data_IF_824259036253
#
_entry.id   IF_824259036253
#
_cell.length_a   1.000
_cell.length_b   1.000
_cell.length_c   1.000
_cell.angle_alpha   90.00
_cell.angle_beta   90.00
_cell.angle_gamma   90.00
#
_symmetry.space_group_name_H-M   'P 1'
#
loop_
_entity.id
_entity.type
_entity.pdbx_description
1 polymer ?
#
# COMPACT_ATOMS: atom_id res chain seq x y z
N UNK A 1 -22.61 -26.23 -0.51
CA UNK A 1 -22.39 -26.76 -1.69
C UNK A 1 -22.37 -27.88 -1.28
N UNK A 2 -22.68 -29.17 -2.34
CA UNK A 2 -22.55 -30.51 -2.42
C UNK A 2 -21.59 -31.06 -3.09
N UNK A 3 -19.97 -31.46 -2.37
CA UNK A 3 -19.43 -32.09 -3.80
C UNK A 3 -19.62 -33.68 -3.71
N UNK A 4 -19.61 -34.96 -4.52
CA UNK A 4 -19.65 -35.62 -5.34
C UNK A 4 -19.21 -36.19 -6.39
N UNK A 5 -19.17 -37.42 -6.33
CA UNK A 5 -18.69 -38.13 -7.63
C UNK A 5 -20.22 -38.58 -8.07
N UNK A 6 -20.14 -38.62 -9.66
CA UNK A 6 -21.03 -39.01 -10.65
C UNK A 6 -20.59 -39.16 -11.86
N UNK A 7 -21.97 -40.08 -12.61
CA UNK A 7 -21.60 -40.24 -13.88
C UNK A 7 -21.43 -39.18 -14.61
N UNK A 8 -20.86 -39.15 -16.19
CA UNK A 8 -20.14 -37.78 -16.72
C UNK A 8 -21.26 -36.84 -17.46
N UNK A 9 -22.17 -38.10 -17.47
CA UNK A 9 -23.53 -37.49 -18.40
C UNK A 9 -24.59 -37.05 -17.07
N UNK A 10 -24.11 -36.80 -15.97
CA UNK A 10 -24.86 -36.06 -14.84
C UNK A 10 -24.28 -35.01 -14.16
N UNK A 11 -23.04 -34.65 -15.36
CA UNK A 11 -22.03 -33.65 -14.68
C UNK A 11 -22.41 -32.12 -15.40
N UNK A 12 -23.28 -32.04 -16.35
CA UNK A 12 -23.92 -30.72 -17.15
C UNK A 12 -23.79 -29.75 -15.91
N UNK A 13 -23.56 -28.59 -16.38
CA UNK A 13 -23.95 -27.14 -15.55
C UNK A 13 -23.28 -27.23 -14.33
N UNK A 14 -22.47 -28.79 -13.70
CA UNK A 14 -21.46 -28.45 -12.47
C UNK A 14 -20.35 -28.59 -12.33
N UNK A 15 -19.90 -28.37 -10.96
CA UNK A 15 -18.14 -27.58 -11.35
C UNK A 15 -17.39 -28.79 -10.75
N UNK A 16 -16.16 -28.97 -11.67
CA UNK A 16 -15.59 -29.82 -11.81
C UNK A 16 -14.78 -29.42 -10.57
N UNK A 17 -14.25 -30.45 -9.87
CA UNK A 17 -13.55 -30.58 -8.36
C UNK A 17 -12.10 -30.41 -8.24
N UNK A 18 -11.91 -31.44 -9.35
CA UNK A 18 -10.37 -31.39 -9.49
C UNK A 18 -9.92 -31.52 -10.85
N UNK A 19 -8.78 -31.63 -11.34
CA UNK A 19 -8.30 -30.93 -12.79
C UNK A 19 -8.33 -32.65 -13.35
N UNK A 20 -8.60 -32.58 -14.25
CA UNK A 20 -8.47 -33.95 -15.47
C UNK A 20 -7.24 -33.98 -16.50
N UNK A 21 -6.54 -35.31 -16.37
CA UNK A 21 -5.57 -35.22 -17.39
C UNK A 21 -6.09 -36.42 -18.21
N UNK A 22 -5.25 -36.38 -19.82
CA UNK A 22 -5.23 -37.67 -20.62
C UNK A 22 -4.23 -38.97 -19.61
N UNK A 23 -4.48 -39.92 -20.45
CA UNK A 23 -3.26 -40.82 -20.06
C UNK A 23 -1.73 -40.60 -20.15
N UNK A 24 -1.78 -39.48 -21.37
CA UNK A 24 -0.60 -38.97 -21.59
C UNK A 24 -0.23 -37.75 -20.76
N UNK A 25 -0.93 -37.74 -19.54
CA UNK A 25 -0.24 -36.44 -18.70
C UNK A 25 -0.94 -34.99 -19.14
N UNK A 26 -1.50 -34.88 -20.39
CA UNK A 26 -1.85 -33.65 -20.31
C UNK A 26 -3.14 -33.04 -19.85
N UNK A 27 -3.04 -31.95 -19.52
CA UNK A 27 -4.50 -31.97 -18.91
C UNK A 27 -5.80 -30.97 -20.00
N UNK A 28 -6.69 -31.69 -19.34
CA UNK A 28 -7.99 -31.78 -19.91
C UNK A 28 -8.77 -30.37 -19.95
N UNK A 29 -9.04 -30.38 -18.47
CA UNK A 29 -9.91 -29.39 -17.58
C UNK A 29 -9.15 -29.24 -16.35
N UNK A 30 -9.16 -27.93 -16.05
CA UNK A 30 -8.76 -27.28 -14.73
C UNK A 30 -10.39 -27.90 -13.58
N UNK A 31 -9.50 -27.65 -12.44
CA UNK A 31 -10.18 -27.35 -11.87
C UNK A 31 -11.00 -26.32 -11.46
N UNK A 32 -12.41 -26.03 -11.07
CA UNK A 32 -13.85 -24.99 -11.71
C UNK A 32 -14.36 -25.05 -12.38
N UNK A 33 -13.88 -25.66 -13.53
CA UNK A 33 -14.83 -25.87 -15.10
C UNK A 33 -16.39 -26.02 -15.10
N UNK A 34 -16.82 -25.31 -15.42
CA UNK A 34 -18.27 -25.56 -14.96
C UNK A 34 -18.48 -26.48 -16.84
N UNK A 35 -19.03 -27.94 -16.36
CA UNK A 35 -19.59 -28.89 -17.26
C UNK A 35 -20.14 -28.73 -18.27
N UNK A 36 -19.93 -28.49 -19.49
CA UNK A 36 -20.78 -28.22 -20.91
C UNK A 36 -20.82 -29.76 -21.29
N UNK A 37 -21.96 -29.85 -22.40
CA UNK A 37 -22.28 -31.18 -23.33
C UNK A 37 -21.29 -31.37 -23.78
N UNK A 38 -20.26 -30.13 -24.64
CA UNK A 38 -19.18 -30.76 -25.39
C UNK A 38 -17.91 -31.82 -24.84
N UNK A 39 -17.99 -31.31 -23.47
CA UNK A 39 -16.99 -31.85 -22.18
C UNK A 39 -17.12 -33.21 -22.38
N UNK A 40 -18.81 -33.68 -22.27
CA UNK A 40 -19.44 -34.95 -21.93
C UNK A 40 -18.64 -36.06 -23.63
N UNK A 41 -18.68 -35.48 -24.32
CA UNK A 41 -18.18 -35.48 -25.79
C UNK A 41 -16.25 -36.09 -25.03
N UNK A 42 -15.93 -35.47 -25.16
CA UNK A 42 -14.44 -35.14 -25.24
C UNK A 42 -14.01 -36.56 -23.62
N UNK A 43 -14.52 -36.02 -22.48
CA UNK A 43 -14.50 -37.29 -21.13
C UNK A 43 -14.88 -38.82 -21.71
N UNK A 44 -15.60 -38.95 -22.67
CA UNK A 44 -16.01 -40.13 -23.10
C UNK A 44 -14.73 -40.43 -23.85
N UNK A 45 -14.46 -40.42 -25.19
CA UNK A 45 -13.29 -40.23 -25.61
C UNK A 45 -12.40 -40.61 -24.92
N UNK A 46 -11.97 -40.11 -23.72
CA UNK A 46 -10.84 -40.36 -23.00
C UNK A 46 -11.36 -41.15 -21.75
N UNK A 47 -12.64 -42.18 -22.14
CA UNK A 47 -12.15 -43.58 -21.42
C UNK A 47 -12.73 -43.14 -19.92
N UNK A 48 -13.19 -42.00 -19.67
CA UNK A 48 -13.49 -41.66 -18.01
C UNK A 48 -15.32 -41.94 -17.58
N UNK A 49 -15.50 -42.41 -17.01
CA UNK A 49 -17.09 -42.79 -16.82
C UNK A 49 -17.83 -41.84 -15.67
N UNK A 50 -16.64 -41.22 -14.70
CA UNK A 50 -17.32 -40.65 -13.58
C UNK A 50 -16.37 -39.51 -13.44
N UNK A 51 -16.37 -38.31 -12.51
CA UNK A 51 -16.23 -37.10 -12.34
C UNK A 51 -16.38 -37.01 -10.77
N UNK A 52 -15.51 -36.38 -9.95
CA UNK A 52 -15.94 -35.77 -9.26
C UNK A 52 -16.25 -33.76 -9.38
N UNK A 53 -17.61 -33.32 -9.22
CA UNK A 53 -18.13 -32.35 -9.04
C UNK A 53 -18.79 -31.63 -7.50
N UNK A 54 -19.05 -30.65 -7.89
CA UNK A 54 -19.70 -29.55 -6.85
C UNK A 54 -20.69 -28.99 -7.36
N UNK A 55 -21.96 -28.73 -6.80
CA UNK A 55 -22.91 -28.26 -7.36
C UNK A 55 -23.39 -26.94 -5.79
N UNK A 56 -23.87 -25.82 -6.42
CA UNK A 56 -23.95 -24.58 -5.05
C UNK A 56 -25.49 -24.90 -4.93
N UNK A 57 -25.90 -24.85 -3.93
CA UNK A 57 -27.18 -24.55 -3.19
C UNK A 57 -27.24 -23.31 -3.37
N UNK A 58 -28.48 -23.38 -2.92
CA UNK A 58 -29.41 -22.02 -2.99
C UNK A 58 -28.62 -20.95 -1.72
N UNK A 59 -28.62 -19.98 -2.46
CA UNK A 59 -27.68 -18.76 -1.65
C UNK A 59 -26.34 -18.81 -1.15
N UNK A 60 -25.73 -19.31 -2.51
CA UNK A 60 -24.28 -19.61 -2.52
C UNK A 60 -24.26 -18.84 -3.62
N UNK A 61 -22.75 -17.90 -3.62
CA UNK A 61 -22.10 -17.54 -4.89
C UNK A 61 -20.93 -18.03 -5.34
N UNK A 62 -20.81 -18.23 -7.07
CA UNK A 62 -19.61 -18.31 -7.25
C UNK A 62 -18.39 -17.83 -7.19
N UNK A 63 -17.32 -18.77 -6.80
CA UNK A 63 -15.80 -18.30 -6.23
C UNK A 63 -15.40 -17.25 -7.06
N UNK A 64 -15.43 -17.07 -8.55
CA UNK A 64 -15.07 -15.93 -9.28
C UNK A 64 -15.90 -14.92 -9.48
N UNK A 65 -17.10 -15.21 -8.53
CA UNK A 65 -18.30 -13.77 -8.87
C UNK A 65 -17.78 -13.33 -8.02
N UNK A 66 -17.52 -13.94 -6.06
CA UNK A 66 -17.42 -13.39 -5.00
C UNK A 66 -16.10 -12.57 -4.98
N UNK A 67 -14.84 -12.87 -5.49
CA UNK A 67 -13.64 -12.40 -5.24
C UNK A 67 -13.55 -11.01 -5.96
N UNK A 68 -14.56 -11.11 -7.33
CA UNK A 68 -14.75 -9.86 -7.80
C UNK A 68 -15.57 -8.85 -7.52
N UNK A 69 -16.45 -8.72 -6.91
CA UNK A 69 -17.50 -8.26 -5.97
C UNK A 69 -16.91 -7.49 -4.83
N UNK A 70 -15.48 -8.37 -3.93
CA UNK A 70 -15.17 -7.92 -3.06
C UNK A 70 -13.68 -7.30 -3.80
N UNK A 71 -13.19 -7.62 -4.40
CA UNK A 71 -11.97 -6.79 -5.09
C UNK A 71 -12.32 -5.47 -5.47
N UNK A 72 -13.11 -5.11 -6.03
CA UNK A 72 -14.24 -4.39 -6.84
C UNK A 72 -14.30 -3.13 -5.50
N UNK A 73 -15.32 -3.24 -4.31
CA UNK A 73 -15.60 -3.01 -2.86
C UNK A 73 -14.06 -2.30 -2.21
N UNK A 74 -13.00 -2.91 -2.20
CA UNK A 74 -11.78 -2.90 -1.26
C UNK A 74 -11.06 -1.86 -1.68
N UNK A 75 -11.19 -1.50 -3.46
CA UNK A 75 -10.29 -0.84 -4.56
C UNK A 75 -10.24 0.52 -4.80
N UNK A 76 -9.72 0.93 -3.95
CA UNK A 76 -9.96 2.90 -4.43
C UNK A 76 -8.47 3.33 -5.31
N UNK A 77 -8.30 4.11 -6.37
CA UNK A 77 -7.39 5.03 -7.05
C UNK A 77 -6.70 3.88 -7.87
N UNK A 78 -5.65 4.08 -8.11
CA UNK A 78 -4.89 3.80 -9.54
C UNK A 78 -4.65 2.45 -9.09
N UNK A 79 -5.78 1.32 -9.46
CA UNK A 79 -5.32 0.09 -9.40
C UNK A 79 -6.65 -0.39 -10.26
N UNK A 80 -5.97 -1.89 -11.01
CA UNK A 80 -6.38 -2.47 -11.97
C UNK A 80 -6.86 -3.95 -11.31
N UNK A 81 -8.33 -4.52 -11.38
CA UNK A 81 -8.63 -5.92 -10.93
C UNK A 81 -8.54 -6.96 -12.07
N UNK A 82 -7.66 -8.16 -11.83
CA UNK A 82 -7.38 -9.21 -12.43
C UNK A 82 -8.16 -10.28 -11.78
N UNK A 83 -9.11 -10.87 -12.55
CA UNK A 83 -9.17 -12.09 -11.56
C UNK A 83 -9.06 -13.32 -12.91
N UNK A 84 -8.57 -14.49 -11.95
CA UNK A 84 -8.30 -15.49 -12.43
C UNK A 84 -9.08 -16.80 -11.69
N UNK A 85 -9.32 -17.61 -12.84
CA UNK A 85 -10.04 -19.25 -12.28
C UNK A 85 -9.38 -19.27 -10.73
N UNK A 86 -10.27 -19.85 -9.92
CA UNK A 86 -9.98 -20.04 -8.55
C UNK A 86 -9.76 -19.68 -8.05
N UNK A 87 -11.33 -18.73 -7.80
CA UNK A 87 -11.48 -17.92 -6.89
C UNK A 87 -10.38 -16.94 -6.37
N UNK A 88 -9.80 -16.03 -7.03
CA UNK A 88 -8.62 -15.18 -7.08
C UNK A 88 -8.65 -14.19 -8.14
N UNK A 89 -8.84 -13.08 -7.10
CA UNK A 89 -8.51 -11.75 -8.02
C UNK A 89 -7.39 -10.97 -7.38
N UNK A 90 -6.56 -10.23 -8.11
CA UNK A 90 -5.03 -9.68 -7.85
C UNK A 90 -5.21 -8.12 -8.07
N UNK A 91 -5.02 -7.32 -7.15
CA UNK A 91 -4.82 -5.63 -7.77
C UNK A 91 -3.55 -5.22 -7.61
N UNK A 92 -3.66 -4.97 -9.22
CA UNK A 92 -2.21 -4.21 -9.20
C UNK A 92 -2.13 -2.99 -9.60
N UNK A 93 -0.81 -2.06 -9.12
CA UNK A 93 -0.62 -0.59 -9.30
C UNK A 93 -0.86 -0.29 -11.03
N UNK A 94 -1.57 1.06 -11.41
CA UNK A 94 -1.44 1.17 -12.60
C UNK A 94 -0.46 2.41 -13.03
N UNK A 95 -0.18 2.84 -11.58
CA UNK A 95 1.11 3.69 -11.88
C UNK A 95 1.51 3.84 -10.68
N UNK A 96 2.68 4.30 -10.50
CA UNK A 96 3.83 4.74 -8.98
C UNK A 96 2.63 5.43 -8.17
N UNK A 97 2.79 4.86 -6.74
CA UNK A 97 1.73 4.94 -6.00
C UNK A 97 2.39 5.17 -4.60
N UNK A 98 1.56 5.61 -3.35
CA UNK A 98 1.36 5.46 -1.81
C UNK A 98 0.45 4.26 -2.04
N UNK A 99 0.39 3.15 -1.43
CA UNK A 99 -0.55 2.26 -0.82
C UNK A 99 -0.98 2.59 0.50
N UNK A 100 -2.18 3.06 0.93
CA UNK A 100 -2.67 3.19 2.47
C UNK A 100 -3.74 1.90 2.29
N UNK A 101 -3.45 1.60 3.60
CA UNK A 101 -4.28 0.07 4.10
C UNK A 101 -5.58 0.45 5.26
N UNK A 102 -6.79 0.42 5.39
CA UNK A 102 -7.38 0.43 6.62
C UNK A 102 -7.07 -1.07 7.23
N UNK A 103 -5.93 -1.28 8.23
CA UNK A 103 -5.79 -2.22 9.05
C UNK A 103 -6.95 -2.99 9.80
N UNK A 104 -7.61 -2.29 10.18
CA UNK A 104 -8.41 -2.68 11.18
C UNK A 104 -9.69 -3.08 10.30
N UNK A 105 -9.88 -2.64 9.24
CA UNK A 105 -11.06 -2.97 8.32
C UNK A 105 -10.54 -4.02 7.90
N UNK A 106 -9.43 -4.61 7.48
CA UNK A 106 -8.41 -5.99 6.72
C UNK A 106 -8.66 -7.07 7.94
N UNK A 107 -8.54 -7.25 9.41
CA UNK A 107 -9.06 -7.75 10.32
C UNK A 107 -10.31 -8.16 10.06
N UNK A 108 -11.18 -7.58 10.06
CA UNK A 108 -12.70 -7.34 10.09
C UNK A 108 -13.22 -8.38 8.73
N UNK A 109 -13.09 -7.85 7.57
CA UNK A 109 -12.80 -8.67 6.23
C UNK A 109 -11.90 -10.27 6.39
N UNK A 110 -11.12 -10.43 7.02
CA UNK A 110 -10.61 -11.63 7.23
C UNK A 110 -11.56 -12.81 8.10
N UNK A 111 -11.98 -12.03 9.04
CA UNK A 111 -12.99 -12.71 10.13
C UNK A 111 -13.68 -13.12 9.79
N UNK A 112 -14.20 -12.75 8.75
CA UNK A 112 -16.08 -12.89 8.00
C UNK A 112 -15.59 -14.67 7.69
N UNK A 113 -14.49 -15.07 7.26
CA UNK A 113 -14.40 -16.11 6.67
C UNK A 113 -15.04 -17.03 5.24
N UNK A 114 -15.35 -15.39 4.32
CA UNK A 114 -16.35 -15.48 3.10
C UNK A 114 -15.12 -15.68 1.89
N UNK A 115 -14.15 -14.44 2.31
CA UNK A 115 -12.76 -14.03 1.35
C UNK A 115 -11.77 -14.15 2.72
N UNK A 116 -10.39 -14.43 1.89
CA UNK A 116 -9.07 -13.44 2.72
C UNK A 116 -8.72 -12.56 1.48
N UNK A 117 -8.13 -11.64 2.37
CA UNK A 117 -7.12 -10.37 1.57
C UNK A 117 -6.22 -10.48 2.10
N UNK A 118 -4.97 -10.73 1.14
CA UNK A 118 -3.59 -10.17 1.61
C UNK A 118 -2.67 -9.38 0.66
N UNK A 119 -2.67 -8.14 1.65
CA UNK A 119 -1.92 -7.05 0.66
C UNK A 119 -0.42 -6.23 0.90
N UNK A 120 -0.04 -5.54 0.25
CA UNK A 120 1.41 -4.81 0.66
C UNK A 120 1.45 -4.34 2.16
N UNK A 121 2.47 -3.77 2.44
CA UNK A 121 2.66 -3.23 3.64
C UNK A 121 2.28 -1.87 3.75
N UNK A 122 1.39 -1.08 4.54
CA UNK A 122 0.78 0.10 4.50
C UNK A 122 1.71 1.55 4.55
N UNK A 123 1.39 2.44 3.80
CA UNK A 123 2.41 3.36 3.46
C UNK A 123 3.33 2.63 2.28
N UNK A 124 3.77 1.55 1.95
CA UNK A 124 4.29 1.58 0.82
C UNK A 124 4.77 2.44 -0.48
N UNK A 125 5.80 3.07 -0.65
CA UNK A 125 5.53 3.00 -2.34
C UNK A 125 5.96 1.70 -3.15
N UNK A 126 4.80 1.58 -4.20
CA UNK A 126 4.22 0.44 -5.33
C UNK A 126 4.91 0.77 -6.93
N UNK A 127 5.06 0.27 -7.41
CA UNK A 127 5.49 0.58 -8.35
C UNK A 127 4.53 -0.01 -9.86
N UNK A 128 4.65 0.80 -10.33
CA UNK A 128 3.44 0.48 -11.91
C UNK A 128 3.79 -1.15 -12.36
N UNK A 129 2.28 -1.92 -12.35
CA UNK A 129 2.37 -3.39 -12.71
C UNK A 129 2.60 -4.32 -11.58
N UNK A 130 2.98 -3.81 -10.14
CA UNK A 130 3.01 -4.49 -9.27
C UNK A 130 2.20 -5.10 -8.29
N UNK A 131 1.89 -5.49 -8.25
CA UNK A 131 0.84 -6.79 -7.25
C UNK A 131 0.81 -6.26 -5.92
N UNK A 132 -0.30 -5.58 -5.67
CA UNK A 132 -0.55 -4.82 -3.92
C UNK A 132 -1.08 -5.48 -3.03
N UNK A 133 -2.67 -6.82 -3.63
CA UNK A 133 -3.67 -7.17 -2.73
C UNK A 133 -3.69 -8.46 -3.93
N UNK A 134 -4.50 -9.80 -3.12
CA UNK A 134 -5.02 -10.90 -3.60
C UNK A 134 -5.96 -11.11 -2.66
N UNK A 135 -6.71 -11.19 -2.92
CA UNK A 135 -8.40 -11.49 -3.03
C UNK A 135 -8.61 -12.98 -3.07
N UNK A 136 -8.63 -14.00 -2.44
CA UNK A 136 -9.14 -15.42 -2.45
C UNK A 136 -10.57 -16.08 -1.41
N UNK A 137 -10.77 -16.31 -2.27
CA UNK A 137 -12.46 -17.13 -1.73
C UNK A 137 -12.14 -18.38 -1.43
N UNK A 138 -12.84 -19.38 -0.80
CA UNK A 138 -12.84 -21.03 -0.97
C UNK A 138 -13.44 -21.32 -1.88
N UNK A 139 -12.76 -22.59 -2.35
CA UNK A 139 -12.72 -23.00 -3.22
C UNK A 139 -14.69 -23.48 -3.65
N UNK A 140 -14.83 -22.93 -5.11
CA UNK A 140 -16.21 -23.05 -6.15
C UNK A 140 -17.43 -22.61 -5.46
N UNK A 141 -17.54 -21.82 -4.19
CA UNK A 141 -18.91 -21.13 -3.91
C UNK A 141 -18.31 -20.20 -2.32
N UNK A 142 -19.01 -19.62 -2.12
CA UNK A 142 -18.91 -18.36 -1.00
C UNK A 142 -20.36 -18.34 -0.75
N UNK A 143 -20.77 -18.49 0.28
CA UNK A 143 -21.99 -18.07 1.18
C UNK A 143 -22.18 -16.75 0.96
N UNK A 144 -23.56 -16.67 0.16
CA UNK A 144 -23.99 -15.06 -0.15
C UNK A 144 -24.42 -14.22 1.14
N UNK A 145 -24.77 -14.82 2.43
CA UNK A 145 -24.85 -14.01 3.79
C UNK A 145 -23.62 -14.12 4.24
N UNK A 146 -22.55 -14.41 4.02
CA UNK A 146 -20.83 -14.02 4.42
C UNK A 146 -20.50 -12.88 3.93
N UNK A 147 -20.25 -13.16 2.69
CA UNK A 147 -20.66 -11.79 1.33
C UNK A 147 -20.79 -11.05 1.79
N UNK A 148 -22.56 -10.58 2.40
CA UNK A 148 -23.42 -9.46 2.77
C UNK A 148 -23.09 -8.85 3.67
N UNK A 149 -22.11 -9.62 4.86
CA UNK A 149 -21.22 -8.83 5.78
C UNK A 149 -19.69 -8.15 5.48
N UNK A 150 -19.42 -8.65 4.31
CA UNK A 150 -18.26 -8.63 3.97
C UNK A 150 -18.35 -6.84 2.86
N UNK A 151 -19.79 -6.86 2.04
CA UNK A 151 -20.32 -6.01 1.45
C UNK A 151 -20.85 -4.92 2.09
N UNK A 152 -21.49 -5.04 3.48
CA UNK A 152 -21.97 -4.00 4.22
C UNK A 152 -20.88 -3.04 5.54
N UNK A 153 -19.72 -4.14 5.65
CA UNK A 153 -18.49 -3.45 5.95
C UNK A 153 -17.98 -2.67 5.03
N UNK A 154 -17.65 -2.90 4.04
CA UNK A 154 -17.20 -2.10 3.16
C UNK A 154 -18.08 -1.01 2.69
N UNK A 155 -18.93 -0.84 2.51
CA UNK A 155 -20.07 0.22 2.52
C UNK A 155 -20.43 1.52 3.32
N UNK A 156 -19.96 0.73 4.73
CA UNK A 156 -20.19 1.59 6.49
C UNK A 156 -18.65 2.56 6.22
N UNK A 157 -17.45 2.11 5.98
CA UNK A 157 -16.26 2.09 6.36
C UNK A 157 -15.40 2.94 4.98
N UNK A 158 -15.85 2.24 4.01
CA UNK A 158 -15.29 2.85 2.46
C UNK A 158 -14.57 1.80 2.20
N UNK A 159 -13.41 1.85 1.13
CA UNK A 159 -12.56 1.12 0.17
C UNK A 159 -11.57 0.80 1.50
N UNK A 160 -11.09 -0.57 1.62
CA UNK A 160 -9.77 -1.08 2.62
C UNK A 160 -8.77 -0.20 2.28
N UNK A 161 -8.41 -0.19 0.58
CA UNK A 161 -7.06 -0.11 -0.11
C UNK A 161 -7.15 0.92 -0.64
N UNK A 162 -6.32 2.03 -0.57
CA UNK A 162 -6.38 3.53 -1.42
C UNK A 162 -4.61 3.60 -2.16
N UNK A 163 -4.63 3.30 -3.65
CA UNK A 163 -3.66 3.19 -4.18
C UNK A 163 -3.59 4.61 -4.70
N UNK A 164 -2.69 5.61 -3.91
CA UNK A 164 -2.67 7.09 -4.24
C UNK A 164 -1.55 7.86 -5.02
N UNK A 165 -1.32 8.33 -6.16
CA UNK A 165 -0.51 8.10 -7.23
C UNK A 165 0.63 9.31 -6.57
N UNK A 166 1.85 8.97 -6.70
CA UNK A 166 2.98 9.78 -6.75
C UNK A 166 3.36 10.58 -8.04
N UNK A 167 2.93 11.67 -8.16
CA UNK A 167 2.99 12.59 -9.62
C UNK A 167 4.12 13.30 -9.37
N UNK A 168 5.13 13.41 -9.93
CA UNK A 168 5.86 14.59 -10.20
C UNK A 168 6.33 15.47 -8.66
N UNK A 169 6.57 14.52 -7.48
CA UNK A 169 6.43 15.35 -6.09
C UNK A 169 8.23 16.43 -6.58
N UNK A 170 7.53 17.55 -5.94
CA UNK A 170 8.25 18.67 -6.19
C UNK A 170 9.24 18.92 -4.64
N UNK A 171 10.50 19.11 -3.97
CA UNK A 171 10.94 18.72 -2.82
C UNK A 171 11.86 20.19 -2.60
N UNK A 172 11.49 20.66 -1.65
CA UNK A 172 12.50 21.80 -0.99
C UNK A 172 13.42 21.27 0.00
N UNK A 173 14.44 21.65 0.11
CA UNK A 173 15.75 21.26 0.63
C UNK A 173 16.26 22.85 1.25
N UNK A 174 16.04 22.39 3.09
CA UNK A 174 16.84 23.60 3.34
C UNK A 174 17.84 22.66 4.21
N UNK A 175 19.44 22.97 4.13
CA UNK A 175 20.43 22.29 4.42
C UNK A 175 21.08 23.92 5.90
N UNK A 176 20.54 23.37 7.27
CA UNK A 176 21.04 24.46 8.41
C UNK A 176 22.49 23.87 8.93
N UNK A 177 23.41 24.62 8.53
CA UNK A 177 24.89 24.65 9.13
C UNK A 177 25.21 25.93 10.46
N UNK A 178 25.83 25.06 11.56
CA UNK A 178 26.14 26.08 12.76
C UNK A 178 27.29 26.95 11.80
N UNK A 179 27.61 27.23 11.31
CA UNK A 179 29.07 27.91 10.50
C UNK A 179 28.98 28.85 9.42
N UNK A 180 27.51 28.51 9.06
CA UNK A 180 27.00 29.47 7.55
C UNK A 180 27.50 28.81 6.50
N UNK A 181 28.57 27.49 6.31
CA UNK A 181 28.96 26.88 5.44
C UNK A 181 28.22 25.49 4.53
N UNK A 182 28.56 24.81 3.77
CA UNK A 182 28.33 23.83 3.27
C UNK A 182 28.53 22.39 3.44
N UNK A 183 28.90 22.34 5.33
CA UNK A 183 28.60 21.12 5.30
C UNK A 183 27.57 20.19 5.65
N UNK A 184 26.85 21.21 6.43
CA UNK A 184 25.26 20.72 5.71
C UNK A 184 25.17 19.97 4.87
N UNK A 185 25.03 20.72 4.17
CA UNK A 185 24.81 20.07 2.29
C UNK A 185 25.60 18.77 1.98
N UNK A 186 26.83 18.98 2.27
CA UNK A 186 28.35 18.00 1.88
C UNK A 186 27.90 16.70 2.55
N UNK A 187 27.04 16.60 3.86
CA UNK A 187 26.61 15.53 4.24
C UNK A 187 25.79 14.96 4.04
N UNK A 188 24.44 15.56 3.66
CA UNK A 188 23.04 15.15 3.39
C UNK A 188 22.95 15.34 1.92
N UNK A 189 23.50 16.51 0.89
CA UNK A 189 22.74 16.30 -0.01
C UNK A 189 22.40 14.89 -1.37
N UNK A 190 23.97 14.19 -0.94
CA UNK A 190 23.80 12.99 -1.62
C UNK A 190 23.05 11.97 -1.45
N UNK A 191 22.98 11.51 -0.43
CA UNK A 191 22.02 11.22 0.52
C UNK A 191 20.37 11.32 0.16
N UNK A 192 20.02 12.14 -0.06
CA UNK A 192 18.65 12.79 0.24
C UNK A 192 18.63 12.65 -1.31
N UNK A 193 19.12 12.73 -2.63
CA UNK A 193 18.91 12.57 -3.78
C UNK A 193 18.67 11.10 -4.09
N UNK A 194 19.56 10.34 -3.27
CA UNK A 194 19.38 9.01 -4.09
C UNK A 194 17.91 8.34 -3.03
N UNK A 195 17.60 8.91 -1.67
CA UNK A 195 16.06 8.44 -1.49
C UNK A 195 15.04 8.99 -2.17
N UNK A 196 14.98 10.51 -2.93
CA UNK A 196 14.27 10.70 -3.68
C UNK A 196 14.14 10.57 -4.82
N UNK A 197 14.64 9.86 -5.72
CA UNK A 197 15.24 9.23 -6.94
C UNK A 197 14.20 7.77 -7.14
N UNK A 198 14.24 7.10 -5.41
CA UNK A 198 13.51 6.20 -5.11
C UNK A 198 12.05 6.27 -5.70
N UNK A 199 10.78 7.52 -5.97
CA UNK A 199 10.26 8.10 -6.10
C UNK A 199 10.16 9.41 -7.32
N UNK A 200 11.34 9.32 -8.05
CA UNK A 200 10.99 9.92 -9.00
C UNK A 200 11.08 11.59 -8.72
N UNK A 201 11.66 11.78 -7.77
CA UNK A 201 11.93 12.99 -7.08
C UNK A 201 13.08 13.67 -7.11
N UNK A 202 13.54 14.56 -7.17
CA UNK A 202 15.07 15.42 -6.20
C UNK A 202 14.96 16.93 -5.69
N UNK A 203 15.41 17.25 -5.02
CA UNK A 203 16.08 18.15 -4.20
C UNK A 203 15.52 19.19 -5.39
N UNK A 204 14.08 20.00 -5.65
CA UNK A 204 14.02 21.35 -6.67
C UNK A 204 14.42 22.31 -6.42
N UNK A 205 14.31 22.52 -5.55
CA UNK A 205 14.73 23.78 -4.78
C UNK A 205 15.42 24.11 -3.34
N UNK A 206 16.24 24.26 -3.36
CA UNK A 206 17.93 24.09 -2.21
C UNK A 206 17.92 25.64 -1.61
N UNK A 207 18.40 25.59 -0.05
CA UNK A 207 18.63 26.47 0.64
C UNK A 207 19.71 26.22 1.25
N UNK A 208 20.75 27.22 1.67
CA UNK A 208 21.77 27.09 2.62
C UNK A 208 21.62 27.91 3.50
N UNK A 209 21.74 27.96 4.72
CA UNK A 209 21.24 28.70 6.03
C UNK A 209 21.54 28.38 6.64
N UNK A 210 22.13 29.08 8.07
CA UNK A 210 23.04 29.17 9.28
C UNK A 210 21.54 28.65 9.91
N UNK A 211 22.30 27.53 11.43
CA UNK A 211 21.49 27.17 12.13
C UNK A 211 20.77 27.80 13.29
N UNK A 212 20.13 28.90 12.79
CA UNK A 212 19.46 29.91 13.65
C UNK A 212 17.86 29.75 13.57
N UNK A 213 17.20 29.97 14.61
CA UNK A 213 15.50 29.73 14.35
C UNK A 213 14.94 30.82 13.19
N UNK A 214 15.67 31.84 13.12
CA UNK A 214 15.35 33.12 11.54
C UNK A 214 15.72 32.70 10.97
N UNK A 215 17.16 32.23 10.25
CA UNK A 215 17.67 31.87 9.50
C UNK A 215 16.69 30.66 8.79
N UNK A 216 16.60 29.40 9.17
CA UNK A 216 15.66 28.38 9.37
C UNK A 216 14.33 29.04 8.48
N UNK A 217 13.62 29.52 9.42
CA UNK A 217 12.15 30.16 9.65
C UNK A 217 12.03 31.18 7.68
N UNK A 218 12.97 31.79 8.06
CA UNK A 218 13.20 32.31 6.28
C UNK A 218 13.23 31.50 5.20
N UNK A 219 13.84 30.51 5.32
CA UNK A 219 14.50 29.51 4.37
C UNK A 219 13.41 28.94 3.82
N UNK A 220 12.50 27.57 4.74
CA UNK A 220 11.00 27.82 5.23
C UNK A 220 9.91 29.05 4.26
N UNK A 221 9.63 29.97 5.04
CA UNK A 221 9.10 30.77 4.21
C UNK A 221 8.95 30.58 3.03
N UNK A 222 10.91 30.85 2.24
CA UNK A 222 11.50 30.96 0.74
C UNK A 222 10.79 29.79 0.03
N UNK A 223 10.98 28.42 0.17
CA UNK A 223 10.73 27.34 -0.12
C UNK A 223 9.10 27.34 -1.06
N UNK A 224 8.44 27.29 0.65
CA UNK A 224 6.86 27.82 0.43
C UNK A 224 6.41 28.72 -0.81
N UNK A 225 7.10 29.58 -0.93
CA UNK A 225 6.69 30.48 -2.31
C UNK A 225 6.39 29.43 -3.56
N UNK A 226 7.04 28.36 -3.79
CA UNK A 226 7.07 27.65 -4.90
C UNK A 226 5.96 26.27 -4.81
N UNK A 227 5.45 26.38 -3.49
CA UNK A 227 4.47 25.49 -3.09
C UNK A 227 4.79 23.73 -3.50
N UNK A 228 6.02 23.48 -3.03
CA UNK A 228 6.25 22.18 -2.70
C UNK A 228 5.38 21.16 -2.42
N UNK A 229 5.93 20.05 -2.96
CA UNK A 229 5.45 18.67 -2.01
C UNK A 229 5.22 18.45 -0.76
N UNK A 230 6.98 18.61 -0.30
CA UNK A 230 7.28 18.60 1.04
C UNK A 230 8.75 19.29 1.27
N UNK A 231 8.70 19.95 2.00
CA UNK A 231 10.32 20.36 2.73
C UNK A 231 10.64 19.37 3.50
N UNK A 232 12.13 19.01 3.63
CA UNK A 232 12.75 18.08 4.11
C UNK A 232 14.29 19.56 4.62
N UNK A 233 14.24 19.68 5.96
CA UNK A 233 15.22 20.38 6.41
C UNK A 233 16.64 19.21 7.35
N UNK A 234 17.67 19.42 7.13
CA UNK A 234 18.83 18.72 7.21
C UNK A 234 19.92 19.82 7.72
N UNK A 235 19.83 19.23 9.20
CA UNK A 235 20.69 20.53 10.45
C UNK A 235 21.86 19.47 10.40
N UNK A 236 22.95 20.05 10.93
CA UNK A 236 23.87 19.58 11.32
C UNK A 236 23.57 19.11 12.87
N UNK A 237 22.84 19.62 13.61
CA UNK A 237 22.47 19.12 15.03
C UNK A 237 21.19 18.37 14.78
N UNK A 238 21.04 17.32 15.48
CA UNK A 238 19.91 16.25 15.61
C UNK A 238 18.87 17.24 16.00
N UNK A 239 17.82 17.11 16.09
CA UNK A 239 16.48 17.85 16.61
C UNK A 239 16.41 17.17 17.96
N UNK A 240 15.99 18.30 18.74
CA UNK A 240 16.06 17.89 20.36
C UNK A 240 14.28 17.91 20.92
N UNK A 241 14.03 18.38 20.46
CA UNK A 241 12.76 18.50 20.68
C UNK A 241 11.92 19.65 19.47
N UNK A 242 10.27 20.43 20.01
CA UNK A 242 9.32 21.01 19.50
C UNK A 242 10.32 22.81 19.67
N UNK A 243 11.32 22.44 20.89
CA UNK A 243 11.73 23.64 21.51
C UNK A 243 12.55 23.99 20.86
N UNK A 244 13.77 23.74 20.13
CA UNK A 244 14.88 24.04 19.58
C UNK A 244 14.94 24.24 18.30
N UNK A 245 15.95 25.24 17.85
CA UNK A 245 15.97 26.12 16.70
C UNK A 245 15.12 25.69 15.47
N UNK A 246 15.33 24.41 15.41
CA UNK A 246 14.24 23.56 13.97
C UNK A 246 13.03 23.83 14.75
N UNK A 247 12.47 23.60 15.91
CA UNK A 247 11.23 23.19 16.17
C UNK A 247 10.26 24.80 15.59
N UNK A 248 11.29 25.53 17.25
CA UNK A 248 10.94 27.35 16.55
C UNK A 248 10.91 27.85 15.81
N UNK A 249 11.70 27.53 14.55
CA UNK A 249 11.81 27.86 13.08
C UNK A 249 10.63 27.73 12.35
N UNK A 250 10.24 26.39 12.87
CA UNK A 250 9.31 25.59 12.02
C UNK A 250 7.45 26.45 12.82
N UNK A 251 8.02 26.86 13.92
CA UNK A 251 6.73 27.63 14.31
C UNK A 251 6.89 28.78 13.96
N UNK A 252 7.66 29.85 13.81
CA UNK A 252 7.63 30.84 13.42
C UNK A 252 7.52 30.84 11.75
N UNK A 253 7.63 30.10 10.97
CA UNK A 253 7.06 30.32 9.68
C UNK A 253 5.68 29.43 9.53
N UNK A 254 4.97 29.50 10.93
CA UNK A 254 3.65 29.58 11.14
C UNK A 254 3.23 28.13 10.59
N UNK A 255 3.96 27.15 10.87
CA UNK A 255 4.08 25.89 11.04
C UNK A 255 3.58 25.32 11.94
N UNK A 256 2.34 24.65 11.77
CA UNK A 256 1.71 23.47 12.80
C UNK A 256 2.50 22.22 13.52
N UNK A 257 2.70 21.99 14.56
CA UNK A 257 3.65 20.74 14.92
C UNK A 257 2.52 19.86 15.26
N UNK A 258 3.33 18.29 14.21
CA UNK A 258 2.08 17.83 14.13
C UNK A 258 3.19 16.45 15.15
N UNK A 259 3.76 16.04 14.68
CA UNK A 259 4.74 15.22 16.25
C UNK A 259 6.07 15.11 15.66
N UNK A 260 6.61 15.30 17.38
CA UNK A 260 8.23 15.21 17.44
C UNK A 260 8.36 13.20 18.19
N UNK A 261 9.38 12.84 17.68
CA UNK A 261 9.34 11.15 17.83
C UNK A 261 8.35 10.20 17.72
N UNK A 262 9.10 9.49 16.87
CA UNK A 262 8.90 8.51 15.73
C UNK A 262 8.98 6.96 16.47
N UNK A 263 8.52 6.00 16.70
CA UNK A 263 8.65 4.75 17.63
C UNK A 263 9.58 4.05 16.02
N UNK A 264 10.53 4.67 15.80
CA UNK A 264 11.35 3.96 14.27
C UNK A 264 12.57 4.34 14.90
N UNK A 265 13.91 3.18 14.64
CA UNK A 265 15.07 3.29 14.84
C UNK A 265 15.73 2.23 13.75
N UNK A 266 16.37 2.73 12.97
CA UNK A 266 17.13 4.06 13.51
C UNK A 266 15.84 5.44 12.72
N UNK A 267 15.96 6.93 13.65
CA UNK A 267 15.02 7.64 13.02
C UNK A 267 14.52 8.29 14.24
N UNK A 268 14.25 8.17 15.15
CA UNK A 268 13.63 7.99 16.40
C UNK A 268 13.33 9.55 16.63
N UNK A 269 14.23 10.41 16.46
CA UNK A 269 14.27 12.13 16.51
C UNK A 269 14.07 12.35 15.26
N UNK A 270 13.05 12.85 15.02
CA UNK A 270 12.42 13.06 14.16
C UNK A 270 11.63 14.34 14.14
N UNK A 271 11.20 15.31 13.20
CA UNK A 271 9.80 15.98 13.98
C UNK A 271 9.05 16.39 12.18
N UNK A 272 7.78 16.34 12.43
CA UNK A 272 6.53 16.65 11.25
C UNK A 272 6.14 17.33 11.71
N UNK A 273 5.94 18.82 10.99
CA UNK A 273 4.92 19.60 10.65
C UNK A 273 4.23 20.15 9.51
N UNK A 274 3.71 20.74 9.26
CA UNK A 274 2.85 21.20 8.31
C UNK A 274 2.35 22.62 7.93
N UNK A 275 2.57 23.51 6.89
CA UNK A 275 1.86 24.84 6.76
C UNK A 275 0.92 24.61 5.70
N UNK A 276 -0.30 24.49 5.91
CA UNK A 276 -1.43 24.24 5.59
C UNK A 276 -1.39 22.53 4.72
N UNK A 277 -1.07 22.55 3.50
CA UNK A 277 -1.33 21.43 2.77
C UNK A 277 0.52 20.68 2.81
N UNK A 278 0.66 21.27 3.03
CA UNK A 278 2.85 21.27 3.16
C UNK A 278 3.30 20.25 4.09
N UNK A 279 3.90 19.46 3.77
CA UNK A 279 4.44 18.95 4.88
C UNK A 279 6.16 19.34 5.02
N UNK A 280 6.53 19.94 6.46
CA UNK A 280 8.14 20.46 6.96
C UNK A 280 8.39 19.32 7.51
N UNK A 281 9.57 18.17 7.65
CA UNK A 281 10.50 17.53 7.69
C UNK A 281 11.61 18.08 8.34
N UNK A 282 11.76 17.63 9.87
CA UNK A 282 13.50 17.49 10.24
C UNK A 282 14.18 16.08 10.03
N UNK A 283 14.55 16.13 9.40
CA UNK A 283 15.71 14.74 8.98
C UNK A 283 16.45 14.36 10.45
N UNK A 284 16.38 13.20 11.25
CA UNK A 284 16.86 12.83 12.05
C UNK A 284 18.30 12.99 11.82
N UNK A 285 19.02 12.80 12.51
CA UNK A 285 20.94 12.79 12.71
C UNK A 285 21.29 11.73 11.81
N UNK A 286 20.41 9.96 11.41
CA UNK A 286 20.83 9.11 10.81
C UNK A 286 20.37 9.60 9.56
N UNK A 287 19.66 10.45 9.00
CA UNK A 287 19.10 10.70 7.63
C UNK A 287 20.70 10.76 6.50
N UNK A 288 22.00 11.27 7.75
CA UNK A 288 23.37 11.11 6.79
C UNK A 288 23.72 9.46 6.22
N UNK A 289 23.25 8.66 6.62
CA UNK A 289 23.22 7.02 6.25
C UNK A 289 22.22 6.92 4.86
N UNK A 290 22.59 5.88 4.23
CA UNK A 290 21.89 4.90 2.87
C UNK A 290 21.19 4.14 3.69
N UNK A 291 21.23 4.16 5.05
CA UNK A 291 20.31 2.75 5.45
C UNK A 291 18.94 3.55 6.05
N UNK A 292 17.97 2.50 5.85
CA UNK A 292 16.12 3.06 6.24
C UNK A 292 16.39 3.56 7.21
N UNK A 293 15.41 4.41 7.42
CA UNK A 293 15.22 5.53 8.51
C UNK A 293 13.38 5.59 8.26
N UNK A 294 13.01 6.29 9.64
CA UNK A 294 11.86 6.63 9.42
C UNK A 294 11.37 7.56 8.52
N UNK A 295 12.28 9.13 7.78
CA UNK A 295 12.05 9.45 6.53
C UNK A 295 11.64 8.50 5.51
N UNK A 296 12.26 7.26 5.35
CA UNK A 296 11.64 6.39 4.39
C UNK A 296 10.30 5.93 4.22
N UNK A 297 9.47 5.66 5.23
CA UNK A 297 8.66 4.72 5.79
C UNK A 297 7.55 6.24 5.51
N UNK A 298 7.74 7.41 5.76
CA UNK A 298 6.80 8.58 6.23
C UNK A 298 6.78 9.49 4.48
N UNK A 299 7.94 9.18 3.47
CA UNK A 299 7.64 9.73 2.26
C UNK A 299 6.92 9.84 1.94
N UNK A 300 6.84 8.23 1.26
CA UNK A 300 5.38 7.59 0.53
C UNK A 300 4.10 8.80 0.32
N UNK A 301 3.36 8.07 1.58
CA UNK A 301 2.36 8.82 2.12
C UNK A 301 2.23 10.38 1.61
N UNK A 302 3.57 11.32 2.22
CA UNK A 302 3.46 12.53 1.98
C UNK A 302 3.66 13.10 0.40
N UNK A 303 4.47 12.80 -0.19
CA UNK A 303 4.64 12.52 -1.74
C UNK A 303 3.43 12.36 -2.76
N UNK A 304 2.69 11.43 -1.87
CA UNK A 304 1.10 10.89 -2.36
C UNK A 304 0.05 12.29 -2.13
N UNK A 305 0.91 13.20 -1.56
CA UNK A 305 -0.12 14.12 -1.09
C UNK A 305 -1.18 13.74 0.36
N UNK A 306 -0.93 12.67 0.96
CA UNK A 306 -1.69 12.06 1.98
C UNK A 306 -0.96 13.01 3.10
N UNK A 307 -1.87 13.66 4.16
CA UNK A 307 -1.76 13.77 5.35
C UNK A 307 -1.38 13.13 6.51
N UNK A 308 -0.12 12.76 6.85
CA UNK A 308 0.08 11.92 7.57
C UNK A 308 0.04 12.53 9.09
N UNK A 309 -0.93 11.62 10.27
CA UNK A 309 -1.42 12.35 11.24
C UNK A 309 -0.01 11.67 12.54
N UNK A 310 -0.07 12.59 13.82
CA UNK A 310 0.66 12.20 15.39
C UNK A 310 0.53 10.70 15.68
N UNK A 311 -0.78 10.16 14.99
CA UNK A 311 -1.90 8.77 15.63
C UNK A 311 -0.82 8.05 14.30
N UNK A 312 -0.81 8.39 13.37
CA UNK A 312 -0.11 7.24 12.20
C UNK A 312 1.35 6.95 12.27
N UNK A 313 2.02 8.16 12.74
CA UNK A 313 3.41 8.10 13.31
C UNK A 313 3.69 7.17 14.18
N UNK A 314 2.92 7.18 15.21
CA UNK A 314 2.34 5.84 16.73
C UNK A 314 2.64 4.87 16.18
N UNK A 315 1.94 4.51 14.92
CA UNK A 315 1.58 3.24 14.47
C UNK A 315 2.45 2.77 14.18
N UNK A 316 3.86 3.13 13.54
CA UNK A 316 5.12 2.94 12.93
C UNK A 316 5.95 2.10 13.44
N UNK A 317 5.57 1.78 14.93
CA UNK A 317 6.08 1.43 16.14
C UNK A 317 6.09 -0.56 15.67
N UNK A 318 5.26 -1.05 15.27
CA UNK A 318 4.62 -2.49 15.08
C UNK A 318 5.96 -2.46 13.41
N UNK A 319 7.10 -3.02 13.61
CA UNK A 319 7.85 -2.83 12.55
C UNK A 319 8.74 -1.58 12.68
N UNK A 320 8.79 -1.00 13.51
CA UNK A 320 9.68 0.31 13.44
C UNK A 320 11.12 -0.01 13.55
N UNK A 321 11.37 -1.56 14.03
CA UNK A 321 13.24 -1.75 14.14
C UNK A 321 13.79 -2.11 12.78
N UNK A 322 14.03 -0.79 12.33
CA UNK A 322 14.82 -1.06 10.99
C UNK A 322 15.83 -1.93 10.86
N UNK A 323 16.51 -3.00 10.04
CA UNK A 323 17.81 -3.87 9.92
C UNK A 323 18.92 -2.99 9.38
#
# INVERSE_FOLDING_TARGET
MRTQPVQIQDSIGRILCNPVFRSSGKKIFSKGHVMSEDDIRVLTGEGLNKIWVSQLDAGEMPEDQAVTSVATGIACGSLEIRVTSGGRANLIATEDCCLLIDDDLLKQINCTAAVVVATGVNFSHVKTGQRVATVKSAPFAVSSSQLETVTSLLRDRGPLLQARPIRKPTIGAVYADACNGDRARGQFEHVMKQRLERFGASPDYTVNCRETEFAIARSIQHLLRAKPTAILIASTVTPAGPEDAVGQAMARAGCQIERFLAPVEPGSLFLLGYKDDTPIISAPGCFRSAKPNVVDLILPPLLARYRVTGWEVACLGHGGLLA
#
